data_IF_702350437862
#
_entry.id   IF_702350437862
#
_cell.length_a   1.000
_cell.length_b   1.000
_cell.length_c   1.000
_cell.angle_alpha   90.00
_cell.angle_beta   90.00
_cell.angle_gamma   90.00
#
_symmetry.space_group_name_H-M   'P 1'
#
loop_
_entity.id
_entity.type
_entity.pdbx_description
1 polymer ?
#
# COMPACT_ATOMS: atom_id res chain seq x y z
N UNK A 1 -67.91 27.38 -27.78
CA UNK A 1 -66.62 27.24 -28.15
C UNK A 1 -65.34 27.71 -27.50
N UNK A 2 -64.42 27.13 -27.77
CA UNK A 2 -63.95 25.68 -27.18
C UNK A 2 -62.61 26.79 -26.00
N UNK A 3 -61.73 26.11 -25.08
CA UNK A 3 -60.59 25.63 -24.94
C UNK A 3 -59.93 24.32 -23.75
N UNK A 4 -59.26 23.88 -24.37
CA UNK A 4 -58.85 22.56 -23.58
C UNK A 4 -58.04 22.72 -22.76
N UNK A 5 -57.11 21.50 -22.39
CA UNK A 5 -57.06 21.06 -20.71
C UNK A 5 -55.47 21.84 -20.06
N UNK A 6 -54.70 21.18 -18.61
CA UNK A 6 -53.66 20.30 -18.74
C UNK A 6 -54.42 19.24 -17.38
N UNK A 7 -53.53 18.40 -18.13
CA UNK A 7 -53.83 17.13 -16.54
C UNK A 7 -52.00 16.89 -16.19
N UNK A 8 -52.06 17.11 -14.90
CA UNK A 8 -50.60 16.99 -14.36
C UNK A 8 -50.61 15.98 -13.62
N UNK A 9 -49.88 15.16 -14.13
CA UNK A 9 -49.73 13.51 -13.46
C UNK A 9 -48.11 13.78 -12.99
N UNK A 10 -47.74 13.99 -11.89
CA UNK A 10 -46.41 13.71 -11.16
C UNK A 10 -46.48 13.37 -9.63
N UNK A 11 -46.87 12.31 -9.33
CA UNK A 11 -46.58 11.71 -7.90
C UNK A 11 -45.15 10.98 -8.17
N UNK A 12 -44.38 11.78 -7.94
CA UNK A 12 -42.79 11.30 -7.89
C UNK A 12 -43.10 10.31 -5.97
N UNK A 13 -42.86 9.40 -6.35
CA UNK A 13 -42.41 8.50 -5.50
C UNK A 13 -41.38 6.95 -5.84
N UNK A 14 -40.22 7.42 -5.81
CA UNK A 14 -39.15 6.40 -5.18
C UNK A 14 -39.75 4.78 -6.05
N UNK A 15 -39.23 4.91 -7.13
CA UNK A 15 -38.42 3.80 -8.05
C UNK A 15 -37.10 3.70 -7.95
N UNK A 16 -36.64 2.97 -6.99
CA UNK A 16 -35.21 2.63 -6.88
C UNK A 16 -34.92 1.50 -8.07
N UNK A 17 -34.34 2.11 -9.02
CA UNK A 17 -33.90 1.30 -10.39
C UNK A 17 -32.69 1.46 -10.17
N UNK A 18 -31.97 0.18 -10.65
CA UNK A 18 -30.82 0.10 -10.27
C UNK A 18 -30.24 0.91 -11.61
N UNK A 19 -29.06 1.96 -11.52
CA UNK A 19 -28.28 2.59 -11.96
C UNK A 19 -26.79 1.90 -13.23
N UNK A 20 -27.32 0.49 -13.12
CA UNK A 20 -26.22 0.03 -13.77
C UNK A 20 -26.71 -1.14 -15.02
N UNK A 21 -27.13 -0.59 -16.31
CA UNK A 21 -27.06 -1.34 -17.38
C UNK A 21 -26.99 -0.23 -18.43
N UNK A 22 -26.59 1.03 -18.14
CA UNK A 22 -26.37 2.03 -19.19
C UNK A 22 -24.82 2.62 -19.19
N UNK A 23 -24.21 2.47 -18.77
CA UNK A 23 -22.91 2.91 -19.00
C UNK A 23 -21.87 1.93 -19.98
N UNK A 24 -21.85 3.08 -21.26
CA UNK A 24 -20.97 2.76 -22.13
C UNK A 24 -19.86 2.18 -21.53
N UNK A 25 -19.14 1.19 -23.12
CA UNK A 25 -18.19 0.54 -23.00
C UNK A 25 -17.10 1.90 -22.13
N UNK A 26 -17.15 2.75 -23.14
CA UNK A 26 -16.33 3.81 -22.72
C UNK A 26 -15.81 4.74 -20.82
N UNK A 27 -17.06 4.40 -20.65
CA UNK A 27 -17.54 4.92 -19.46
C UNK A 27 -17.10 3.96 -18.35
N UNK A 28 -17.18 2.44 -18.77
CA UNK A 28 -17.19 1.05 -18.23
C UNK A 28 -15.12 1.43 -18.28
N UNK A 29 -15.08 1.94 -19.29
CA UNK A 29 -13.16 1.72 -19.59
C UNK A 29 -12.58 2.88 -18.55
N UNK A 30 -13.24 4.07 -18.68
CA UNK A 30 -12.88 5.04 -17.97
C UNK A 30 -13.16 4.96 -16.11
N UNK A 31 -13.94 4.59 -16.09
CA UNK A 31 -14.49 4.31 -14.42
C UNK A 31 -13.61 2.96 -13.86
N UNK A 32 -12.90 1.82 -15.04
CA UNK A 32 -12.08 1.46 -14.77
C UNK A 32 -10.41 1.74 -14.62
N UNK A 33 -10.63 2.81 -15.43
CA UNK A 33 -8.79 3.84 -15.52
C UNK A 33 -9.11 4.45 -14.48
N UNK A 34 -10.33 4.97 -14.17
CA UNK A 34 -9.89 6.13 -12.46
C UNK A 34 -9.85 5.34 -11.55
N UNK A 35 -11.09 3.87 -11.40
CA UNK A 35 -9.95 3.00 -10.01
C UNK A 35 -8.99 1.87 -10.33
N UNK A 36 -8.29 1.99 -11.45
CA UNK A 36 -7.12 1.63 -11.47
C UNK A 36 -6.30 2.85 -10.96
N UNK A 37 -6.80 4.03 -11.30
CA UNK A 37 -6.00 5.49 -11.16
C UNK A 37 -6.16 6.14 -9.44
N UNK A 38 -7.00 5.44 -8.69
CA UNK A 38 -6.73 5.04 -7.36
C UNK A 38 -5.46 4.03 -7.02
N UNK A 39 -4.53 3.79 -8.25
CA UNK A 39 -3.58 3.09 -8.00
C UNK A 39 -3.04 3.68 -6.31
N UNK A 40 -3.03 2.37 -5.35
CA UNK A 40 -2.45 2.28 -3.81
C UNK A 40 -1.08 2.87 -4.02
N UNK A 41 -0.66 4.02 -3.57
CA UNK A 41 0.61 4.93 -3.48
C UNK A 41 1.51 3.84 -2.71
N UNK A 42 1.67 3.14 -3.15
CA UNK A 42 2.85 2.06 -2.85
C UNK A 42 3.85 2.35 -2.69
N UNK A 43 4.73 2.70 -1.68
CA UNK A 43 5.64 3.61 -1.79
C UNK A 43 7.35 2.67 -1.78
N UNK A 44 7.57 3.93 -2.93
CA UNK A 44 9.33 2.83 -3.53
C UNK A 44 9.83 1.57 -2.57
N UNK A 45 10.01 0.78 -3.29
CA UNK A 45 11.04 -0.10 -2.61
C UNK A 45 12.46 0.28 -2.38
N UNK A 46 12.75 -0.04 -1.08
CA UNK A 46 13.87 0.70 -0.65
C UNK A 46 15.49 -0.16 -1.61
N UNK A 47 16.43 1.23 -1.86
CA UNK A 47 17.36 0.71 -2.97
C UNK A 47 18.71 0.36 -1.92
N UNK A 48 19.87 -0.37 -2.51
CA UNK A 48 21.24 -0.77 -2.09
C UNK A 48 21.58 -1.21 -0.54
N UNK A 49 20.41 -1.97 0.00
CA UNK A 49 20.52 -2.79 1.31
C UNK A 49 21.83 -3.55 0.94
N UNK A 50 22.36 -2.93 2.33
CA UNK A 50 23.46 -3.57 2.98
C UNK A 50 23.39 -3.90 4.45
N UNK A 51 24.36 -4.91 4.76
CA UNK A 51 24.19 -5.11 6.25
C UNK A 51 26.36 -5.33 6.66
N UNK A 52 26.26 -4.43 7.63
CA UNK A 52 27.23 -3.77 8.22
C UNK A 52 27.21 -4.37 9.73
N UNK A 53 27.84 -3.93 10.51
CA UNK A 53 28.52 -4.16 12.02
C UNK A 53 27.52 -5.53 12.35
N UNK A 54 28.35 -7.32 11.87
CA UNK A 54 27.72 -7.77 12.23
C UNK A 54 28.89 -8.34 13.52
N UNK A 55 27.92 -8.85 14.32
CA UNK A 55 28.36 -9.70 15.62
C UNK A 55 27.83 -11.04 15.78
N UNK A 56 27.80 -11.95 16.97
CA UNK A 56 27.29 -13.18 17.56
C UNK A 56 25.69 -12.75 17.56
N UNK A 57 25.29 -11.75 18.11
CA UNK A 57 23.62 -11.24 18.41
C UNK A 57 22.98 -10.12 17.41
N UNK A 58 23.79 -9.67 16.57
CA UNK A 58 23.55 -8.20 16.09
C UNK A 58 23.68 -7.81 14.99
N UNK A 59 23.71 -6.72 14.43
CA UNK A 59 23.90 -6.47 12.47
C UNK A 59 22.77 -5.36 12.95
N UNK A 60 23.43 -4.65 11.56
CA UNK A 60 23.18 -2.99 11.08
C UNK A 60 22.51 -3.30 9.89
N UNK A 61 21.67 -3.55 9.52
CA UNK A 61 20.73 -2.78 8.14
C UNK A 61 20.75 -1.45 7.41
N UNK A 62 21.32 -1.36 6.66
CA UNK A 62 21.26 -0.14 6.00
C UNK A 62 20.91 0.01 4.66
N UNK A 63 20.13 0.94 3.96
CA UNK A 63 19.60 0.95 2.83
C UNK A 63 19.52 2.35 2.38
N UNK A 64 18.95 2.63 1.01
CA UNK A 64 18.61 3.98 0.19
C UNK A 64 16.76 3.76 0.09
N UNK A 65 16.75 5.52 0.19
CA UNK A 65 15.53 5.56 -0.60
C UNK A 65 15.29 6.14 -2.23
N UNK A 66 15.06 5.44 -3.39
CA UNK A 66 14.76 6.46 -4.88
C UNK A 66 14.17 7.98 -4.48
N UNK A 67 14.77 8.84 -4.93
CA UNK A 67 14.48 10.18 -4.94
C UNK A 67 13.21 10.94 -5.27
N UNK A 68 12.24 11.81 -4.56
CA UNK A 68 10.61 12.11 -5.32
C UNK A 68 9.87 11.59 -4.74
N UNK A 69 10.24 10.28 -3.70
CA UNK A 69 8.92 9.77 -3.13
C UNK A 69 8.62 9.70 -1.19
N UNK A 70 7.38 9.56 -1.01
CA UNK A 70 7.00 9.64 0.43
C UNK A 70 6.84 8.43 0.96
N UNK A 71 7.90 8.45 1.92
CA UNK A 71 7.90 7.34 2.97
C UNK A 71 8.08 7.73 4.43
N UNK A 72 6.49 7.20 4.76
CA UNK A 72 6.48 7.39 6.41
C UNK A 72 7.09 6.37 7.32
N UNK A 73 8.00 5.53 6.89
CA UNK A 73 8.77 4.86 7.35
C UNK A 73 8.82 3.31 6.77
N UNK A 74 9.23 2.21 7.84
CA UNK A 74 10.22 1.23 7.33
C UNK A 74 9.40 -0.42 8.36
N UNK A 75 9.51 -1.31 7.47
CA UNK A 75 9.10 -2.73 7.91
C UNK A 75 10.31 -3.20 7.85
N UNK A 76 11.59 -3.90 8.80
CA UNK A 76 12.60 -4.64 8.17
C UNK A 76 12.48 -6.04 9.17
N UNK A 77 11.89 -6.84 8.42
CA UNK A 77 11.78 -8.07 8.80
C UNK A 77 13.17 -9.55 8.79
N UNK A 78 13.36 -9.89 9.57
CA UNK A 78 14.13 -10.88 9.66
C UNK A 78 14.00 -12.22 9.79
N UNK A 79 13.84 -13.40 9.48
CA UNK A 79 13.58 -14.56 9.53
C UNK A 79 14.89 -15.53 9.25
N UNK A 80 14.79 -16.60 10.51
CA UNK A 80 15.98 -17.50 10.50
C UNK A 80 15.70 -18.58 9.13
N UNK A 81 16.64 -19.24 8.63
CA UNK A 81 16.48 -19.85 7.48
C UNK A 81 15.87 -21.08 8.41
N UNK A 82 16.11 -21.67 9.29
CA UNK A 82 15.52 -22.90 9.55
C UNK A 82 14.57 -22.95 11.10
N UNK A 83 14.52 -21.20 11.19
CA UNK A 83 14.02 -21.31 12.98
C UNK A 83 12.54 -20.99 12.68
N UNK A 84 12.05 -21.06 14.13
CA UNK A 84 10.61 -20.67 14.03
C UNK A 84 10.25 -19.04 14.11
N UNK A 85 9.30 -18.88 13.02
CA UNK A 85 8.92 -17.44 13.44
C UNK A 85 9.94 -16.11 12.55
N UNK A 86 9.07 -15.32 11.77
CA UNK A 86 10.14 -14.31 11.19
C UNK A 86 9.78 -13.27 12.47
N UNK A 87 10.47 -12.34 12.46
CA UNK A 87 10.73 -11.06 13.62
C UNK A 87 10.48 -10.02 12.67
N UNK A 88 9.79 -9.12 12.71
CA UNK A 88 9.10 -7.78 12.27
C UNK A 88 9.41 -6.51 13.17
N UNK A 89 10.09 -5.62 12.24
CA UNK A 89 10.80 -4.29 12.97
C UNK A 89 9.54 -3.21 12.29
N UNK A 90 8.90 -2.23 13.05
CA UNK A 90 8.18 -1.58 12.11
C UNK A 90 8.71 0.11 13.14
N UNK A 91 9.13 1.09 12.14
CA UNK A 91 9.14 2.30 12.44
C UNK A 91 8.63 3.58 10.98
N UNK A 92 7.31 3.90 12.25
CA UNK A 92 6.59 4.93 11.92
C UNK A 92 7.33 6.31 12.22
N UNK A 93 6.82 7.34 10.77
CA UNK A 93 7.76 8.83 11.32
C UNK A 93 8.41 8.81 11.00
N UNK A 94 9.48 7.91 10.58
CA UNK A 94 10.98 8.32 10.69
C UNK A 94 11.21 8.15 9.43
N UNK A 95 12.71 8.92 8.99
CA UNK A 95 13.31 9.00 7.35
C UNK A 95 14.94 8.38 7.85
N UNK A 96 15.10 7.66 8.50
CA UNK A 96 15.94 6.87 9.00
C UNK A 96 16.07 5.70 8.53
N UNK A 97 17.40 5.66 7.66
CA UNK A 97 17.79 4.89 6.67
C UNK A 97 18.12 3.37 7.30
N UNK A 98 18.67 3.12 8.66
CA UNK A 98 19.50 2.52 9.29
C UNK A 98 18.73 1.57 9.88
N UNK A 99 18.62 0.36 10.69
CA UNK A 99 17.94 -0.10 11.73
C UNK A 99 18.70 -1.42 12.24
N UNK A 100 18.91 -1.69 13.54
CA UNK A 100 19.71 -2.62 14.26
C UNK A 100 19.34 -3.82 14.77
N UNK A 101 19.55 -4.74 13.92
CA UNK A 101 19.03 -6.02 13.94
C UNK A 101 19.63 -6.42 15.66
N UNK A 102 18.62 -7.20 16.36
CA UNK A 102 18.77 -7.59 17.48
C UNK A 102 18.22 -9.00 17.76
N UNK A 103 18.90 -10.16 18.61
CA UNK A 103 18.16 -11.00 19.15
C UNK A 103 18.73 -12.26 18.02
N UNK A 104 19.63 -11.95 17.39
CA UNK A 104 20.30 -12.88 15.93
C UNK A 104 20.49 -14.16 16.78
N UNK A 105 20.43 -15.51 16.44
CA UNK A 105 21.51 -16.50 16.85
C UNK A 105 23.02 -16.23 16.72
N UNK A 106 23.91 -16.94 16.97
CA UNK A 106 25.27 -16.99 16.10
C UNK A 106 25.35 -18.16 14.96
N UNK A 107 26.35 -18.15 14.00
CA UNK A 107 26.76 -19.05 13.23
C UNK A 107 25.31 -19.53 12.24
N UNK A 108 24.31 -18.49 12.23
CA UNK A 108 22.89 -19.14 11.48
C UNK A 108 22.52 -17.83 10.81
N UNK A 109 22.07 -18.39 9.45
CA UNK A 109 21.69 -17.74 8.28
C UNK A 109 20.02 -17.07 8.77
N UNK A 110 20.32 -15.93 8.26
CA UNK A 110 19.14 -15.01 8.47
C UNK A 110 18.83 -13.94 7.25
N UNK A 111 17.36 -14.11 6.05
CA UNK A 111 16.99 -13.59 5.33
C UNK A 111 16.17 -12.31 5.93
N UNK A 112 16.83 -10.97 5.75
CA UNK A 112 16.59 -9.61 5.83
C UNK A 112 15.87 -9.44 4.51
N UNK A 113 14.57 -8.62 4.94
CA UNK A 113 13.61 -7.95 3.82
C UNK A 113 13.38 -6.51 4.53
N UNK A 114 13.43 -5.58 3.59
CA UNK A 114 13.17 -3.87 4.10
C UNK A 114 12.09 -3.25 3.26
N UNK A 115 11.30 -3.53 3.74
CA UNK A 115 9.77 -2.74 3.04
C UNK A 115 9.77 -1.12 3.51
N UNK A 116 9.41 -0.64 2.75
CA UNK A 116 9.09 1.33 2.73
C UNK A 116 7.34 1.29 3.12
N UNK A 117 7.06 1.84 3.84
CA UNK A 117 5.69 2.19 4.43
C UNK A 117 4.77 3.54 4.06
N UNK A 118 4.47 3.31 3.07
CA UNK A 118 2.94 4.42 2.70
C UNK A 118 2.39 5.55 3.20
N UNK A 119 1.82 6.71 2.82
CA UNK A 119 0.51 7.18 3.59
C UNK A 119 -0.79 6.14 3.66
#
# INVERSE_FOLDING_TARGET
MPLAPPANSVETMASLMPLSPYLSPTVLLLVSCDLGFVRADRPPSPVNVTVTHLRANSATVSWDVPEGNIVIGYSISQQRQNGPGQRVIREVNTTTRACALWGLAEDSDYTVQVRSIGL
#
